data_IF_706377039939
#
_entry.id   IF_706377039939
#
_cell.length_a   1.000
_cell.length_b   1.000
_cell.length_c   1.000
_cell.angle_alpha   90.00
_cell.angle_beta   90.00
_cell.angle_gamma   90.00
#
_symmetry.space_group_name_H-M   'P 1'
#
loop_
_entity.id
_entity.type
_entity.pdbx_description
1 polymer ?
#
# COMPACT_ATOMS: atom_id res chain seq x y z
N UNK A 1 1.29 -7.36 -30.66
CA UNK A 1 1.63 -6.59 -29.55
C UNK A 1 1.28 -5.11 -30.12
N UNK A 2 0.07 -4.75 -29.24
CA UNK A 2 -0.48 -3.46 -29.44
C UNK A 2 0.81 -2.33 -29.24
N UNK A 3 1.19 -1.45 -30.16
CA UNK A 3 1.85 -0.26 -30.11
C UNK A 3 1.73 0.35 -28.70
N UNK A 4 2.50 0.24 -27.90
CA UNK A 4 2.27 0.98 -26.30
C UNK A 4 2.92 2.75 -26.88
N UNK A 5 1.95 3.57 -26.92
CA UNK A 5 2.36 4.98 -26.92
C UNK A 5 3.01 4.96 -24.98
N UNK A 6 3.94 5.48 -25.33
CA UNK A 6 4.64 6.06 -24.07
C UNK A 6 4.23 7.42 -23.69
N UNK A 7 3.71 8.33 -24.93
CA UNK A 7 3.49 9.35 -24.80
C UNK A 7 1.90 9.77 -23.59
N UNK A 8 1.21 8.74 -24.20
CA UNK A 8 -0.27 8.29 -23.76
C UNK A 8 -0.15 8.57 -22.03
N UNK A 9 0.95 6.99 -21.78
CA UNK A 9 1.33 6.42 -20.34
C UNK A 9 1.76 7.86 -19.84
N UNK A 10 2.81 8.61 -20.24
CA UNK A 10 3.28 9.81 -19.43
C UNK A 10 2.43 10.97 -19.64
N UNK A 11 1.48 11.71 -20.41
CA UNK A 11 0.16 12.29 -19.83
C UNK A 11 -0.19 11.91 -19.15
N UNK A 12 -1.21 10.52 -19.19
CA UNK A 12 -2.14 10.20 -17.88
C UNK A 12 -1.31 10.34 -16.68
N UNK A 13 0.09 10.09 -16.44
CA UNK A 13 0.91 10.07 -15.35
C UNK A 13 1.01 11.73 -14.55
N UNK A 14 1.27 12.58 -15.55
CA UNK A 14 1.13 14.35 -15.36
C UNK A 14 -0.33 14.41 -14.78
N UNK A 15 -1.28 14.06 -15.78
CA UNK A 15 -2.64 14.06 -15.43
C UNK A 15 -2.95 14.03 -13.97
N UNK A 16 -2.80 12.53 -13.37
CA UNK A 16 -2.97 12.21 -12.63
C UNK A 16 -2.14 12.44 -11.19
N UNK A 17 -1.14 13.31 -11.92
CA UNK A 17 0.24 13.63 -10.78
C UNK A 17 0.68 12.69 -10.14
N UNK A 18 0.87 11.57 -10.67
CA UNK A 18 1.49 10.24 -10.30
C UNK A 18 2.80 10.71 -10.26
N UNK A 19 3.57 10.87 -8.62
CA UNK A 19 4.67 11.33 -8.14
C UNK A 19 5.80 9.93 -8.75
N UNK A 20 5.30 8.56 -8.66
CA UNK A 20 6.29 7.17 -8.48
C UNK A 20 5.01 6.71 -9.04
N UNK A 21 5.45 5.87 -10.11
CA UNK A 21 4.73 4.63 -10.53
C UNK A 21 5.78 3.23 -10.91
N UNK A 22 5.91 2.23 -9.64
CA UNK A 22 7.18 1.51 -10.11
C UNK A 22 5.98 -0.09 -10.43
N UNK A 23 6.39 -0.97 -11.20
CA UNK A 23 6.16 -2.20 -11.13
C UNK A 23 7.21 -3.20 -11.57
N UNK A 24 7.21 -4.48 -10.53
CA UNK A 24 8.25 -4.93 -10.83
C UNK A 24 8.74 -6.22 -9.36
N UNK A 25 9.67 -6.51 -9.51
CA UNK A 25 10.28 -7.28 -8.09
C UNK A 25 10.91 -6.49 -6.90
N UNK A 26 10.21 -6.66 -5.68
CA UNK A 26 10.90 -5.96 -4.70
C UNK A 26 11.63 -6.49 -4.30
N UNK A 27 13.38 -5.54 -4.63
CA UNK A 27 14.16 -6.19 -3.44
C UNK A 27 14.54 -5.34 -2.44
N UNK A 28 15.22 -5.40 -1.53
CA UNK A 28 15.87 -4.23 -0.41
C UNK A 28 16.12 -2.95 -1.14
N UNK A 29 16.84 -2.88 -1.91
CA UNK A 29 17.50 -2.31 -2.25
C UNK A 29 16.61 -1.52 -3.44
N UNK A 30 15.55 -2.24 -3.72
CA UNK A 30 14.43 -1.30 -4.59
C UNK A 30 13.55 -0.87 -3.66
N UNK A 31 13.09 -1.26 -2.59
CA UNK A 31 12.18 -0.92 -1.40
C UNK A 31 13.53 0.82 -0.90
N UNK A 32 14.31 0.63 -0.66
CA UNK A 32 15.39 1.88 -0.43
C UNK A 32 15.12 2.73 -1.57
N UNK A 33 15.40 2.60 -2.79
CA UNK A 33 15.08 3.51 -3.53
C UNK A 33 14.21 4.09 -3.84
N UNK A 34 13.02 3.31 -3.35
CA UNK A 34 11.56 3.90 -3.62
C UNK A 34 11.41 4.86 -2.38
N UNK A 35 11.87 4.68 -1.52
CA UNK A 35 11.55 5.53 -0.37
C UNK A 35 12.21 6.75 -0.72
N UNK A 36 13.51 6.90 -0.98
CA UNK A 36 14.55 7.97 -1.28
C UNK A 36 13.95 8.95 -2.24
N UNK A 37 13.20 8.37 -3.02
CA UNK A 37 12.51 8.92 -4.50
C UNK A 37 11.25 9.34 -3.89
N UNK A 38 10.36 9.05 -3.09
CA UNK A 38 9.37 9.83 -2.56
C UNK A 38 9.81 10.41 -1.39
N UNK A 39 10.46 10.81 -0.59
CA UNK A 39 11.15 11.55 0.16
C UNK A 39 11.15 13.15 -0.31
N UNK A 40 12.42 12.97 -1.48
CA UNK A 40 12.63 14.02 -1.97
C UNK A 40 11.51 14.87 -2.81
N UNK A 41 10.72 14.14 -3.58
CA UNK A 41 9.46 14.32 -3.93
C UNK A 41 8.57 15.22 -2.81
N UNK A 42 8.57 14.59 -2.15
CA UNK A 42 7.56 15.12 -0.87
C UNK A 42 8.53 16.61 -0.35
N UNK A 43 9.66 16.57 -0.58
CA UNK A 43 10.50 18.10 -0.11
C UNK A 43 10.03 18.91 -1.32
N UNK A 44 10.43 18.56 -2.81
CA UNK A 44 10.16 18.92 -4.03
C UNK A 44 8.32 19.92 -3.86
N UNK A 45 7.71 19.38 -3.42
CA UNK A 45 6.37 19.84 -4.01
C UNK A 45 6.12 20.67 -2.36
N UNK A 46 7.12 20.96 -1.30
CA UNK A 46 7.17 21.51 -0.32
C UNK A 46 5.36 20.87 0.44
N UNK A 47 5.48 19.88 0.68
CA UNK A 47 4.54 19.26 1.69
C UNK A 47 5.16 19.60 3.15
N UNK A 48 3.59 19.79 3.95
CA UNK A 48 3.76 19.97 5.64
C UNK A 48 4.53 18.83 5.92
N UNK A 49 5.75 19.36 6.86
CA UNK A 49 6.20 18.07 7.29
C UNK A 49 5.42 16.85 8.52
N UNK A 50 4.11 17.15 8.98
CA UNK A 50 2.94 16.14 9.58
C UNK A 50 2.97 15.42 8.47
N UNK A 51 2.48 15.59 7.20
CA UNK A 51 2.18 15.11 6.33
C UNK A 51 2.98 14.32 5.55
N UNK A 52 4.52 14.86 5.15
CA UNK A 52 5.44 13.59 5.04
C UNK A 52 5.89 13.04 5.12
N UNK A 53 5.62 12.72 6.99
CA UNK A 53 5.67 12.10 7.81
C UNK A 53 4.70 10.58 7.38
N UNK A 54 3.43 11.16 7.46
CA UNK A 54 2.77 10.10 7.06
C UNK A 54 2.54 9.84 5.83
N UNK A 55 2.88 10.20 5.12
CA UNK A 55 3.05 9.23 3.69
C UNK A 55 4.36 7.97 3.75
N UNK A 56 5.02 9.20 4.47
CA UNK A 56 6.28 8.10 4.31
C UNK A 56 6.21 7.05 5.19
N UNK A 57 5.48 6.87 6.36
CA UNK A 57 5.31 6.10 7.43
C UNK A 57 3.97 5.44 6.39
N UNK A 58 2.94 5.42 5.93
CA UNK A 58 2.23 4.47 5.42
C UNK A 58 2.97 3.48 4.02
N UNK A 59 3.67 4.40 3.34
CA UNK A 59 4.78 3.85 2.50
C UNK A 59 5.18 2.89 2.76
N UNK A 60 6.26 2.82 4.02
CA UNK A 60 7.43 1.97 4.27
C UNK A 60 6.37 1.02 4.96
N UNK A 61 5.14 0.82 5.54
CA UNK A 61 4.29 -0.35 5.71
C UNK A 61 3.69 -0.96 4.28
N UNK A 62 3.43 -0.24 3.80
CA UNK A 62 2.79 -0.50 1.95
C UNK A 62 3.75 -1.38 1.64
N UNK A 63 5.32 -1.09 1.46
CA UNK A 63 6.70 -1.86 0.63
C UNK A 63 6.48 -2.79 1.84
N UNK A 64 6.36 -3.16 2.94
CA UNK A 64 7.08 -4.08 4.09
C UNK A 64 5.65 -5.41 3.66
N UNK A 65 4.79 -4.44 3.48
CA UNK A 65 3.84 -5.63 3.24
C UNK A 65 4.02 -6.29 2.21
N UNK A 66 3.92 -5.48 0.59
CA UNK A 66 4.08 -6.48 -0.37
C UNK A 66 5.91 -7.09 -0.42
N UNK A 67 6.35 -6.79 0.52
CA UNK A 67 7.68 -7.40 0.51
C UNK A 67 7.79 -9.02 1.67
N UNK A 68 7.03 -8.91 2.23
CA UNK A 68 6.29 -10.15 3.23
C UNK A 68 6.00 -11.15 2.39
N UNK A 69 5.17 -10.40 1.62
CA UNK A 69 3.63 -11.63 0.99
C UNK A 69 4.41 -12.40 -0.68
N UNK A 70 5.32 -11.06 -1.13
CA UNK A 70 6.01 -11.88 -2.84
C UNK A 70 6.95 -12.72 -1.83
N UNK A 71 7.04 -13.27 -1.23
CA UNK A 71 7.94 -14.25 -0.80
C UNK A 71 7.83 -15.68 -0.75
N UNK A 72 6.00 -15.88 -1.02
CA UNK A 72 5.42 -16.91 -0.71
C UNK A 72 5.28 -17.88 -2.18
N UNK A 73 5.92 -17.35 -3.16
CA UNK A 73 6.26 -18.64 -4.46
C UNK A 73 6.82 -18.20 -4.95
N UNK A 74 7.94 -19.51 -5.09
CA UNK A 74 9.54 -19.18 -5.53
C UNK A 74 8.84 -19.93 -7.39
N UNK A 75 8.18 -20.06 -7.31
CA UNK A 75 8.07 -20.52 -9.13
C UNK A 75 6.85 -19.43 -9.52
N UNK A 76 6.61 -18.43 -8.75
CA UNK A 76 6.32 -17.32 -9.66
C UNK A 76 7.03 -15.70 -8.94
N UNK A 77 7.67 -15.11 -10.13
CA UNK A 77 8.24 -13.86 -10.07
C UNK A 77 7.23 -13.35 -9.61
N UNK A 78 6.74 -12.81 -8.21
CA UNK A 78 5.33 -11.65 -8.39
C UNK A 78 5.76 -10.48 -8.87
N UNK A 79 5.04 -10.05 -9.63
CA UNK A 79 5.39 -8.91 -10.41
C UNK A 79 4.20 -7.63 -8.86
N UNK A 80 4.96 -6.66 -8.38
CA UNK A 80 3.75 -5.87 -7.43
C UNK A 80 3.74 -3.96 -8.34
N UNK A 81 2.98 -3.78 -7.85
CA UNK A 81 2.74 -2.29 -7.94
C UNK A 81 2.81 -1.17 -7.30
N UNK A 82 3.67 -0.41 -7.40
CA UNK A 82 3.60 0.78 -6.30
C UNK A 82 2.77 2.20 -6.50
N UNK A 83 2.23 3.08 -6.67
CA UNK A 83 2.16 4.27 -6.97
C UNK A 83 1.71 5.04 -6.18
N UNK A 84 2.48 6.38 -5.90
CA UNK A 84 2.17 7.80 -5.20
C UNK A 84 2.00 8.61 -6.03
N UNK A 85 0.69 9.07 -5.37
CA UNK A 85 -0.49 9.82 -6.23
C UNK A 85 -0.53 11.36 -5.56
N UNK A 86 -0.07 12.56 -5.39
CA UNK A 86 -0.60 14.22 -5.26
C UNK A 86 -2.00 13.98 -5.37
N UNK A 87 -2.96 14.22 -4.92
CA UNK A 87 -3.70 14.65 -5.47
C UNK A 87 -4.55 16.15 -4.71
N UNK A 88 -5.30 16.80 -4.66
CA UNK A 88 -6.40 18.02 -4.57
C UNK A 88 -6.28 18.08 -2.42
N UNK A 89 -6.61 17.36 -2.18
CA UNK A 89 -6.72 17.27 -0.70
C UNK A 89 -5.36 16.58 -0.05
N UNK A 90 -4.23 16.27 -0.90
CA UNK A 90 -3.21 15.28 0.11
C UNK A 90 -2.46 14.39 -1.06
N UNK A 91 -2.28 13.21 -0.51
CA UNK A 91 -1.39 11.93 -1.52
C UNK A 91 -2.74 10.99 -1.38
N UNK A 92 -1.83 9.67 -2.19
CA UNK A 92 -2.75 8.39 -2.34
C UNK A 92 -1.67 7.44 -2.04
N UNK A 93 -1.06 6.47 -1.69
CA UNK A 93 -0.08 5.31 -1.67
C UNK A 93 -0.99 4.55 -1.98
N UNK A 94 -0.84 3.91 -3.34
CA UNK A 94 -1.44 2.86 -4.16
C UNK A 94 -0.88 1.81 -4.31
N UNK A 95 -0.61 0.17 -3.84
CA UNK A 95 -0.47 -0.81 -3.98
C UNK A 95 -0.97 -2.11 -4.46
N UNK A 96 -0.27 -3.13 -4.98
CA UNK A 96 -0.95 -3.72 -5.36
C UNK A 96 0.06 -5.62 -6.26
N UNK A 97 -0.65 -6.45 -5.61
CA UNK A 97 0.22 -7.74 -5.66
C UNK A 97 -1.03 -8.87 -5.96
N UNK A 98 -0.40 -9.79 -6.36
CA UNK A 98 -1.37 -11.14 -6.37
C UNK A 98 -1.55 -11.77 -4.67
N UNK A 99 -2.91 -12.30 -4.58
CA UNK A 99 -2.87 -12.96 -3.31
C UNK A 99 -3.41 -13.99 -3.48
N UNK A 100 -3.24 -15.66 -3.04
CA UNK A 100 -4.23 -16.56 -2.91
C UNK A 100 -5.77 -16.43 -2.79
N UNK A 101 -6.53 -16.69 -3.90
CA UNK A 101 -8.00 -16.69 -3.99
C UNK A 101 -8.84 -17.42 -2.67
N UNK A 102 -7.73 -18.23 -1.70
CA UNK A 102 -8.03 -18.86 -0.83
C UNK A 102 -8.15 -17.46 0.50
N UNK A 103 -7.59 -16.71 0.21
CA UNK A 103 -7.14 -15.40 1.21
C UNK A 103 -8.17 -14.33 1.42
N UNK A 104 -8.49 -13.88 0.23
CA UNK A 104 -9.28 -13.15 -0.61
C UNK A 104 -10.61 -13.16 0.95
N UNK A 105 -11.21 -13.59 0.89
CA UNK A 105 -12.76 -13.08 2.26
C UNK A 105 -11.96 -13.12 3.45
N UNK A 106 -10.83 -13.38 4.23
CA UNK A 106 -10.09 -12.99 5.37
C UNK A 106 -10.11 -11.38 4.74
N UNK A 107 -9.09 -11.43 3.87
CA UNK A 107 -8.17 -9.79 3.69
C UNK A 107 -9.38 -8.86 3.39
N UNK A 108 -10.79 -9.45 2.81
CA UNK A 108 -11.83 -8.42 2.72
C UNK A 108 -12.55 -8.05 3.79
N UNK A 109 -13.26 -9.34 4.64
CA UNK A 109 -13.47 -9.05 6.24
C UNK A 109 -12.74 -8.08 7.19
N UNK A 110 -11.08 -8.37 6.97
CA UNK A 110 -10.75 -7.26 7.60
C UNK A 110 -10.36 -5.67 7.26
N UNK A 111 -10.77 -5.77 6.69
CA UNK A 111 -10.01 -4.32 5.69
C UNK A 111 -12.09 -3.62 5.94
N UNK A 112 -12.92 -4.42 5.94
CA UNK A 112 -14.44 -3.91 6.30
C UNK A 112 -14.38 -3.60 7.53
N UNK A 113 -14.21 -4.69 8.48
CA UNK A 113 -14.27 -4.41 9.80
C UNK A 113 -13.19 -3.34 10.40
N UNK A 114 -12.24 -2.85 9.89
CA UNK A 114 -11.11 -1.93 10.11
C UNK A 114 -11.54 -0.63 9.70
N UNK A 115 -12.38 -0.88 8.64
CA UNK A 115 -13.14 0.42 8.36
C UNK A 115 -14.06 0.91 8.80
N UNK A 116 -15.19 0.30 10.01
CA UNK A 116 -15.97 0.74 11.14
C UNK A 116 -15.87 0.78 11.93
N UNK A 117 -14.52 1.03 12.43
CA UNK A 117 -13.66 1.37 13.58
C UNK A 117 -13.41 2.71 13.59
N UNK A 118 -13.64 3.42 14.57
CA UNK A 118 -12.77 4.70 15.04
C UNK A 118 -11.50 4.74 15.26
N UNK A 119 -11.19 5.98 15.24
CA UNK A 119 -9.36 5.87 15.38
C UNK A 119 -9.21 5.45 17.09
N UNK A 120 -9.86 5.79 17.73
CA UNK A 120 -9.51 5.41 19.39
C UNK A 120 -9.99 4.24 19.12
N UNK A 121 -11.17 3.17 18.81
CA UNK A 121 -10.79 1.60 18.33
C UNK A 121 -9.48 1.21 17.33
N UNK A 122 -9.55 2.48 16.64
CA UNK A 122 -8.00 1.48 15.92
C UNK A 122 -6.88 1.30 17.03
N UNK A 123 -7.01 2.64 17.67
CA UNK A 123 -5.65 2.57 18.42
C UNK A 123 -5.64 1.22 19.84
N UNK A 124 -6.80 1.20 20.44
CA UNK A 124 -6.82 0.26 21.37
C UNK A 124 -6.78 -1.16 20.24
N UNK A 125 -7.27 -1.48 19.27
CA UNK A 125 -7.40 -2.47 18.40
C UNK A 125 -5.50 -2.59 18.23
N UNK A 126 -4.70 -1.82 17.93
CA UNK A 126 -3.41 -1.85 17.42
C UNK A 126 -2.34 -1.93 19.13
N UNK A 127 -2.92 -1.85 20.12
CA UNK A 127 -2.17 -1.88 21.68
C UNK A 127 -2.81 -3.51 21.91
N UNK A 128 -3.81 -3.48 21.62
CA UNK A 128 -3.94 -5.52 21.92
C UNK A 128 -3.56 -6.39 20.94
N UNK A 129 -3.36 -6.02 19.67
CA UNK A 129 -2.31 -7.06 18.63
C UNK A 129 -0.97 -6.58 19.46
N UNK A 130 -0.26 -5.57 19.81
CA UNK A 130 0.92 -6.03 19.91
C UNK A 130 1.24 -6.23 21.24
N UNK A 131 0.29 -6.41 22.16
CA UNK A 131 0.63 -6.70 23.57
C UNK A 131 0.16 -8.61 23.75
N UNK A 132 -0.32 -9.32 22.60
CA UNK A 132 -1.45 -10.20 22.82
C UNK A 132 -0.56 -11.55 21.89
N UNK A 133 0.90 -10.94 21.39
CA UNK A 133 2.03 -11.74 20.77
C UNK A 133 1.62 -12.47 20.30
N UNK A 134 0.31 -12.74 19.54
CA UNK A 134 -0.29 -12.93 18.20
C UNK A 134 0.11 -12.48 16.92
N UNK A 135 1.96 -13.15 16.78
CA UNK A 135 2.34 -12.84 15.86
C UNK A 135 1.69 -14.21 14.91
N UNK A 136 1.02 -14.06 14.23
CA UNK A 136 1.15 -15.39 13.09
C UNK A 136 2.22 -15.94 12.77
N UNK A 137 2.33 -16.97 11.90
CA UNK A 137 3.83 -18.06 11.85
C UNK A 137 4.43 -17.36 10.68
N UNK A 138 3.35 -16.09 10.04
CA UNK A 138 4.10 -15.75 8.87
C UNK A 138 4.40 -14.05 8.96
N UNK A 139 4.68 -13.86 10.65
CA UNK A 139 5.14 -12.66 11.15
C UNK A 139 3.96 -11.15 10.66
N UNK A 140 3.46 -11.08 11.67
CA UNK A 140 3.08 -9.33 11.87
C UNK A 140 1.74 -9.37 11.28
N UNK A 141 1.17 -9.99 9.59
CA UNK A 141 -0.01 -10.04 9.02
C UNK A 141 -0.65 -9.11 9.39
N UNK A 142 -1.29 -8.48 10.59
CA UNK A 142 -2.31 -7.92 10.95
C UNK A 142 -1.98 -6.47 11.40
N UNK A 143 -0.99 -6.49 11.82
CA UNK A 143 -0.53 -5.25 12.52
C UNK A 143 -0.65 -3.84 11.59
N UNK A 144 0.14 -4.00 10.31
CA UNK A 144 0.62 -3.57 9.47
C UNK A 144 -0.28 -2.46 8.77
N UNK A 145 -2.07 -3.17 8.29
CA UNK A 145 -2.80 -2.68 7.84
C UNK A 145 -3.47 -1.74 8.77
N UNK A 146 -3.70 -2.31 10.67
CA UNK A 146 -4.43 -1.30 11.69
C UNK A 146 -3.24 -0.34 11.32
N UNK A 147 -2.33 -0.38 11.45
CA UNK A 147 -1.38 0.95 11.68
C UNK A 147 -1.94 1.97 10.57
N UNK A 148 -1.78 1.14 9.28
CA UNK A 148 -2.09 2.30 7.65
C UNK A 148 -3.12 3.26 7.88
N UNK A 149 -4.59 2.08 8.28
CA UNK A 149 -5.26 2.76 8.90
C UNK A 149 -5.65 4.18 9.68
N UNK A 150 -4.96 3.67 10.98
CA UNK A 150 -4.49 4.94 12.22
C UNK A 150 -3.87 5.92 11.51
N UNK A 151 -2.77 5.87 11.06
CA UNK A 151 -2.01 6.52 10.43
C UNK A 151 -2.85 7.52 9.25
N UNK A 152 -3.44 6.85 8.43
CA UNK A 152 -4.04 7.56 6.99
C UNK A 152 -5.41 8.49 8.09
N UNK A 153 -5.83 7.80 9.17
CA UNK A 153 -6.78 8.73 9.59
C UNK A 153 -8.53 8.49 8.37
N UNK A 154 -8.50 7.61 7.35
CA UNK A 154 -9.13 7.70 6.13
C UNK A 154 -10.14 6.40 5.93
N UNK A 155 -10.72 5.78 5.36
CA UNK A 155 -10.84 4.27 5.32
C UNK A 155 -9.89 3.76 4.37
N UNK A 156 -9.81 2.52 3.92
CA UNK A 156 -8.65 2.05 3.22
C UNK A 156 -9.63 1.94 1.94
N UNK A 157 -9.71 1.99 1.08
CA UNK A 157 -9.79 1.88 -0.32
C UNK A 157 -9.37 0.83 -0.69
N UNK A 158 -10.18 -0.73 -1.49
CA UNK A 158 -9.03 -1.97 -1.99
C UNK A 158 -9.86 -2.28 -2.93
N UNK A 159 -9.43 -2.79 -4.24
CA UNK A 159 -9.88 -3.58 -5.08
C UNK A 159 -9.24 -5.27 -5.17
N UNK A 160 -9.94 -6.25 -5.73
CA UNK A 160 -9.82 -7.70 -5.76
C UNK A 160 -10.11 -7.79 -7.13
N UNK A 161 -9.47 -8.13 -8.23
CA UNK A 161 -9.64 -9.22 -8.89
C UNK A 161 -8.98 -10.39 -9.66
N UNK A 162 -10.25 -11.25 -9.80
CA UNK A 162 -10.28 -12.48 -9.96
C UNK A 162 -8.99 -12.96 -10.93
N UNK A 163 -7.76 -13.45 -11.03
CA UNK A 163 -7.06 -13.57 -11.72
C UNK A 163 -6.98 -15.04 -13.06
N UNK A 164 -6.82 -15.84 -11.94
CA UNK A 164 -6.90 -17.56 -11.88
C UNK A 164 -8.07 -18.20 -10.82
N UNK A 165 -7.94 -19.53 -10.83
CA UNK A 165 -8.70 -20.40 -9.92
C UNK A 165 -7.64 -20.39 -8.53
N UNK A 166 -6.62 -20.16 -8.61
CA UNK A 166 -5.97 -20.24 -7.60
C UNK A 166 -5.63 -18.77 -6.46
N UNK A 167 -5.33 -17.97 -7.76
CA UNK A 167 -5.10 -16.26 -7.58
C UNK A 167 -5.87 -15.51 -7.97
N UNK A 168 -6.04 -14.39 -6.92
CA UNK A 168 -6.68 -12.85 -7.23
C UNK A 168 -5.36 -11.83 -7.47
N UNK A 169 -5.83 -10.77 -8.19
CA UNK A 169 -4.61 -9.56 -7.79
C UNK A 169 -5.94 -8.04 -6.78
N UNK A 170 -4.87 -8.53 -5.85
CA UNK A 170 -5.33 -7.43 -4.76
C UNK A 170 -4.64 -6.18 -5.16
N UNK A 171 -5.35 -5.27 -4.45
CA UNK A 171 -4.97 -3.93 -5.00
C UNK A 171 -5.66 -2.83 -3.77
N UNK A 172 -4.31 -1.94 -2.96
CA UNK A 172 -4.84 -1.19 -2.05
C UNK A 172 -4.45 0.36 -2.14
N UNK A 173 -5.54 1.15 -1.57
CA UNK A 173 -5.53 2.70 -2.04
C UNK A 173 -5.11 3.38 -0.74
N UNK A 174 -4.59 4.03 -0.22
CA UNK A 174 -4.80 4.63 0.80
C UNK A 174 -4.22 6.00 0.90
N UNK A 175 -5.67 6.95 1.28
CA UNK A 175 -5.92 8.22 1.38
C UNK A 175 -4.89 9.22 2.45
N UNK A 176 -4.53 9.85 2.54
CA UNK A 176 -3.50 10.73 3.42
C UNK A 176 -3.88 12.09 3.02
N UNK A 177 -5.15 12.60 3.71
CA UNK A 177 -4.98 14.18 3.49
C UNK A 177 -4.22 15.38 4.27
N UNK A 178 -3.95 16.18 3.34
CA UNK A 178 -3.21 17.38 4.10
C UNK A 178 -3.43 17.97 5.31
N UNK A 179 -2.52 18.10 6.24
CA UNK A 179 -2.79 18.53 7.87
C UNK A 179 -2.10 20.02 8.06
#
# INVERSE_FOLDING_TARGET
>A
MGNIDVYEIYDRMEKENIMLSFKGHLSEEMLHSILSVIEKKLEDFKAENKTKKRVYHVLVECLQNLFHHSKTDPDRQESIIVMVVKNATGYSVITGNYVSSADVDNLRNRIREINTMSNDDLKELYRKVLNNDTFSDKGGGGLGIIDIARKSAEKLDYGIVPVDEFNSFFSLNVKIANQ
#
